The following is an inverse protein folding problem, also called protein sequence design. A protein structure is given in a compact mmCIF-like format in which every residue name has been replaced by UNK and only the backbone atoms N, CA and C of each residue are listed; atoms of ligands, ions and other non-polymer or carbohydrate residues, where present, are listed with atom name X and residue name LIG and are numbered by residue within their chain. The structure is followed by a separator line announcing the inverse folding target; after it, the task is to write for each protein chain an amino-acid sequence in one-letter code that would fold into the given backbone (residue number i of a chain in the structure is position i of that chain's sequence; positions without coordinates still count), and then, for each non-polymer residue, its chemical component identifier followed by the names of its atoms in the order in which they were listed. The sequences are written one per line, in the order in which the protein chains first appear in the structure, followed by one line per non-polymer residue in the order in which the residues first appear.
data_IF_005429186854
#
_entry.id   IF_005429186854
#
_cell.length_a   1.000
_cell.length_b   1.000
_cell.length_c   1.000
_cell.angle_alpha   90.00
_cell.angle_beta   90.00
_cell.angle_gamma   90.00
#
_symmetry.space_group_name_H-M   'P 1'
#
loop_
_entity.id
_entity.type
_entity.pdbx_description
1 polymer ?
#
# COMPACT_ATOMS: atom_id res chain seq x y z
N UNK A 1 -23.07 20.88 -20.47
CA UNK A 1 -22.67 19.32 -20.08
C UNK A 1 -20.55 19.39 -19.72
N UNK A 2 -20.39 19.49 -19.20
CA UNK A 2 -18.35 19.23 -19.25
C UNK A 2 -18.49 17.77 -18.99
N UNK A 3 -18.07 16.85 -19.38
CA UNK A 3 -17.89 15.50 -19.28
C UNK A 3 -16.29 15.60 -18.51
N UNK A 4 -15.83 15.67 -17.58
CA UNK A 4 -14.77 15.61 -16.64
C UNK A 4 -14.22 13.58 -16.97
N UNK A 5 -13.24 13.65 -18.05
CA UNK A 5 -12.63 12.62 -17.26
C UNK A 5 -11.62 12.27 -16.53
N UNK A 6 -12.07 11.49 -15.61
CA UNK A 6 -11.36 11.12 -14.72
C UNK A 6 -10.22 10.30 -15.26
N UNK A 7 -8.67 10.60 -15.51
CA UNK A 7 -7.78 9.93 -15.70
C UNK A 7 -7.91 8.88 -14.98
N UNK A 8 -7.25 7.80 -14.34
CA UNK A 8 -7.22 7.02 -13.65
C UNK A 8 -5.31 6.66 -13.85
N UNK A 9 -4.46 7.11 -13.13
CA UNK A 9 -3.20 7.37 -13.21
C UNK A 9 -2.64 6.16 -12.19
N UNK A 10 -2.36 4.97 -12.74
CA UNK A 10 -2.28 3.92 -11.78
C UNK A 10 -0.84 3.79 -11.91
N UNK A 11 -0.15 4.67 -11.24
CA UNK A 11 1.51 5.20 -10.68
C UNK A 11 2.07 3.64 -10.00
N UNK A 12 2.59 3.19 -10.90
CA UNK A 12 3.03 1.46 -10.45
C UNK A 12 4.69 1.93 -10.16
N UNK A 13 4.69 1.79 -8.79
CA UNK A 13 6.30 2.17 -7.97
C UNK A 13 6.95 1.10 -7.82
N UNK A 14 8.03 0.70 -8.34
CA UNK A 14 8.76 -0.79 -8.54
C UNK A 14 10.03 -0.12 -7.22
N UNK A 15 9.69 -0.81 -6.30
CA UNK A 15 10.82 -0.41 -5.30
C UNK A 15 11.64 -2.15 -5.61
N UNK A 16 12.73 -1.61 -5.63
CA UNK A 16 14.24 -2.53 -6.00
C UNK A 16 14.67 -2.84 -4.47
N UNK A 17 14.43 -3.94 -4.02
CA UNK A 17 15.56 -4.26 -2.82
C UNK A 17 14.61 -5.42 -2.40
N UNK A 18 14.94 -6.76 -2.36
CA UNK A 18 14.44 -8.10 -2.03
C UNK A 18 12.91 -8.01 -1.46
N UNK A 19 11.85 -7.18 -2.06
CA UNK A 19 10.58 -6.90 -1.57
C UNK A 19 9.88 -7.96 -2.11
N UNK A 20 9.09 -9.06 -0.95
CA UNK A 20 8.09 -9.91 -1.71
C UNK A 20 6.95 -9.40 -2.56
N UNK A 21 6.47 -9.60 -3.36
CA UNK A 21 5.65 -9.03 -4.41
C UNK A 21 4.74 -9.00 -4.06
N UNK A 22 4.11 -8.13 -4.12
CA UNK A 22 2.78 -7.93 -3.64
C UNK A 22 1.60 -8.70 -4.63
N UNK A 23 0.63 -9.19 -3.86
CA UNK A 23 -0.54 -10.11 -4.50
C UNK A 23 -1.70 -9.36 -5.04
N UNK A 24 -1.77 -8.40 -3.91
CA UNK A 24 -3.24 -7.62 -4.24
C UNK A 24 -2.79 -6.44 -3.19
N UNK A 25 -3.10 -5.24 -3.81
CA UNK A 25 -2.75 -3.94 -3.38
C UNK A 25 -4.20 -3.02 -3.60
N UNK A 26 -4.65 -2.45 -2.58
CA UNK A 26 -5.72 -1.50 -2.49
C UNK A 26 -5.25 -0.44 -2.49
N UNK A 27 -5.67 0.74 -2.68
CA UNK A 27 -5.17 2.60 -2.97
C UNK A 27 -6.26 3.03 -2.01
N UNK A 28 -6.12 3.72 -1.34
CA UNK A 28 -7.21 4.41 -0.27
C UNK A 28 -6.92 5.90 -0.24
N UNK A 29 -7.80 6.64 -1.07
CA UNK A 29 -7.85 8.14 -1.13
C UNK A 29 -8.31 8.63 0.20
N UNK A 30 -7.95 9.93 0.45
CA UNK A 30 -8.56 10.55 1.71
C UNK A 30 -8.34 11.93 2.31
N UNK A 31 -8.21 11.98 3.77
CA UNK A 31 -7.73 12.97 4.28
C UNK A 31 -7.47 12.12 5.85
N UNK A 32 -6.49 13.37 6.21
CA UNK A 32 -5.41 12.65 7.12
C UNK A 32 -5.43 14.27 8.19
N UNK A 33 -5.88 13.91 9.13
CA UNK A 33 -5.64 14.76 10.46
C UNK A 33 -4.01 14.73 11.04
N UNK A 34 -3.35 15.67 11.54
CA UNK A 34 -2.34 15.75 12.79
C UNK A 34 -2.58 16.33 13.47
N UNK A 35 -2.08 15.89 15.26
CA UNK A 35 -1.86 16.38 16.20
C UNK A 35 -0.84 16.43 16.64
N UNK A 36 -0.62 16.93 17.63
CA UNK A 36 0.55 17.59 18.45
C UNK A 36 0.23 17.00 20.21
N UNK A 37 -0.50 16.61 20.71
CA UNK A 37 -0.81 15.16 21.32
C UNK A 37 -0.97 14.00 21.52
N UNK A 38 -1.07 13.88 22.75
CA UNK A 38 -1.20 12.52 22.79
C UNK A 38 -3.17 11.72 22.50
N UNK A 39 -3.75 12.80 22.03
CA UNK A 39 -4.91 12.30 21.35
C UNK A 39 -5.19 12.43 19.87
N UNK A 40 -6.14 11.81 19.49
CA UNK A 40 -6.12 11.19 18.55
C UNK A 40 -6.82 12.82 17.76
N UNK A 41 -6.39 13.16 16.80
CA UNK A 41 -7.41 14.39 16.33
C UNK A 41 -8.29 13.98 14.93
N UNK A 42 -9.14 14.56 15.21
CA UNK A 42 -10.44 14.47 14.04
C UNK A 42 -10.47 14.97 12.88
N UNK A 43 -11.02 14.43 11.58
CA UNK A 43 -11.05 14.97 10.23
C UNK A 43 -11.62 16.09 10.40
N UNK A 44 -12.01 17.04 9.95
CA UNK A 44 -12.34 18.35 9.55
C UNK A 44 -12.21 18.70 7.86
N UNK A 45 -12.78 19.91 8.08
CA UNK A 45 -12.45 21.03 6.58
C UNK A 45 -11.05 20.69 6.20
N UNK A 46 -10.07 21.44 7.14
CA UNK A 46 -8.87 21.51 7.10
C UNK A 46 -7.82 20.37 6.97
N UNK A 47 -8.53 19.48 7.06
CA UNK A 47 -7.59 18.21 6.82
C UNK A 47 -6.78 17.91 5.54
N UNK A 48 -5.78 17.60 5.63
CA UNK A 48 -5.33 17.50 4.09
C UNK A 48 -5.48 16.67 3.41
N UNK A 49 -4.96 16.27 2.05
CA UNK A 49 -5.30 14.69 1.16
C UNK A 49 -4.47 14.28 1.56
N UNK A 50 -4.76 12.82 1.84
CA UNK A 50 -3.66 11.85 1.63
C UNK A 50 -3.70 10.65 0.95
N UNK A 51 -2.85 9.90 0.63
CA UNK A 51 -3.14 8.54 -0.19
C UNK A 51 -2.05 7.53 0.88
N UNK A 52 -3.18 6.44 0.82
CA UNK A 52 -2.64 4.96 1.98
C UNK A 52 -2.44 3.98 1.01
N UNK A 53 -1.28 3.19 0.84
CA UNK A 53 -1.48 1.93 -0.66
C UNK A 53 -1.58 0.63 0.56
N UNK A 54 -2.19 0.09 0.94
CA UNK A 54 -2.10 -1.09 1.53
C UNK A 54 -2.17 -2.19 0.69
N UNK A 55 -1.27 -3.49 0.78
CA UNK A 55 -0.82 -4.56 0.10
C UNK A 55 -0.52 -6.03 0.78
N UNK A 56 -0.90 -6.75 -0.23
CA UNK A 56 -0.84 -8.60 1.21
C UNK A 56 0.31 -8.83 -0.17
N UNK A 57 1.43 -9.22 1.02
CA UNK A 57 2.22 -9.88 -0.06
C UNK A 57 2.34 -11.40 -0.40
N UNK A 58 3.57 -12.06 -1.22
CA UNK A 58 3.17 -13.14 -1.46
C UNK A 58 3.29 -14.30 -0.32
N UNK A 59 4.21 -13.95 0.59
CA UNK A 59 4.98 -13.74 1.85
C UNK A 59 4.11 -14.28 2.70
N UNK A 60 2.78 -13.83 2.62
CA UNK A 60 1.53 -13.83 3.35
C UNK A 60 1.24 -12.78 4.45
N UNK A 61 3.03 -11.59 4.13
CA UNK A 61 2.53 -10.36 5.22
C UNK A 61 2.17 -9.36 4.49
N UNK A 62 2.09 -8.06 5.23
CA UNK A 62 1.83 -6.84 4.66
C UNK A 62 2.25 -5.81 4.57
N UNK A 63 1.93 -4.72 4.09
CA UNK A 63 2.58 -3.54 3.69
C UNK A 63 1.66 -2.45 3.83
N UNK A 64 1.97 -1.21 4.53
CA UNK A 64 0.83 0.01 4.35
C UNK A 64 2.01 0.88 4.01
N UNK A 65 1.75 1.89 3.36
CA UNK A 65 2.56 3.25 3.19
C UNK A 65 1.66 4.37 2.61
N UNK A 66 1.99 5.59 3.69
CA UNK A 66 1.19 6.64 3.81
C UNK A 66 2.11 7.32 2.62
N UNK A 67 1.71 7.57 1.26
CA UNK A 67 2.60 8.15 0.25
C UNK A 67 2.73 9.74 0.22
N UNK A 68 3.73 10.35 0.06
CA UNK A 68 3.33 11.47 -0.31
C UNK A 68 3.14 12.72 0.98
N UNK A 69 3.61 12.15 1.97
CA UNK A 69 2.57 13.05 3.10
C UNK A 69 2.76 14.16 3.41
N UNK A 70 2.24 14.79 3.37
CA UNK A 70 1.96 16.18 3.70
C UNK A 70 1.54 16.83 4.56
N UNK A 71 2.23 17.69 5.59
CA UNK A 71 1.15 18.40 7.04
C UNK A 71 1.18 19.73 6.86
N UNK A 72 0.53 21.11 6.93
CA UNK A 72 0.89 22.30 6.99
C UNK A 72 1.50 22.61 5.27
N UNK A 73 2.09 22.18 4.14
CA UNK A 73 2.35 22.61 3.67
C UNK A 73 4.27 21.72 3.40
N UNK A 74 4.26 20.82 4.74
CA UNK A 74 5.54 20.21 4.66
C UNK A 74 5.23 18.70 4.46
N UNK A 75 6.30 18.63 2.83
CA UNK A 75 6.24 17.49 2.45
C UNK A 75 7.04 16.13 3.24
N UNK A 76 6.69 15.30 3.96
CA UNK A 76 7.14 14.34 5.32
C UNK A 76 7.70 13.17 4.04
N UNK A 77 7.02 12.97 3.31
CA UNK A 77 7.53 11.57 2.46
C UNK A 77 6.33 10.63 2.18
N UNK A 78 6.80 9.30 1.85
CA UNK A 78 6.52 7.97 2.48
C UNK A 78 6.59 7.48 3.50
N UNK A 79 5.50 6.86 4.62
CA UNK A 79 5.87 6.67 6.01
C UNK A 79 5.69 4.90 5.51
N UNK A 80 6.26 4.03 5.35
CA UNK A 80 6.23 2.70 4.63
C UNK A 80 6.07 1.85 6.46
N UNK A 81 5.39 0.94 6.61
CA UNK A 81 5.09 -0.32 7.87
C UNK A 81 5.52 -1.53 6.66
N UNK A 82 6.17 -2.24 6.88
CA UNK A 82 6.40 -3.83 6.72
C UNK A 82 6.75 -4.63 7.53
N UNK A 83 7.58 -4.34 8.61
CA UNK A 83 7.52 -5.68 9.78
C UNK A 83 6.77 -4.96 11.04
N UNK A 84 6.37 -6.06 11.86
CA UNK A 84 5.50 -5.85 13.22
C UNK A 84 3.82 -5.29 12.44
N UNK A 85 3.37 -5.79 11.17
CA UNK A 85 1.78 -4.89 11.33
C UNK A 85 1.39 -6.42 10.95
N UNK A 86 0.47 -6.94 11.83
CA UNK A 86 -0.69 -7.70 12.38
C UNK A 86 -1.91 -7.47 11.55
N UNK A 87 -2.27 -8.84 10.65
CA UNK A 87 -3.46 -8.19 9.90
C UNK A 87 -4.71 -9.33 10.74
N UNK A 88 -6.20 -9.25 11.14
CA UNK A 88 -6.64 -10.10 11.38
C UNK A 88 -8.34 -9.51 10.48
N UNK A 89 -8.25 -10.75 9.58
CA UNK A 89 -9.94 -10.70 8.50
C UNK A 89 -10.91 -11.40 9.73
N UNK A 90 -12.15 -10.53 9.80
CA UNK A 90 -13.42 -11.18 10.30
C UNK A 90 -14.34 -10.53 9.95
N UNK A 91 -15.47 -11.49 9.32
CA UNK A 91 -16.70 -10.76 8.83
C UNK A 91 -16.78 -10.02 7.56
N UNK A 92 -15.61 -10.13 6.61
CA UNK A 92 -15.24 -8.69 5.41
C UNK A 92 -14.74 -7.47 6.44
N UNK A 93 -14.38 -7.47 7.83
CA UNK A 93 -13.63 -6.63 8.05
C UNK A 93 -12.13 -7.17 8.70
N UNK A 94 -11.06 -6.19 7.81
CA UNK A 94 -9.40 -6.56 8.13
C UNK A 94 -9.46 -5.20 9.22
N UNK A 95 -8.27 -5.82 10.58
CA UNK A 95 -8.35 -4.42 11.23
C UNK A 95 -6.42 -4.91 11.29
N UNK A 96 -5.75 -4.15 11.32
CA UNK A 96 -4.12 -3.42 10.88
C UNK A 96 -3.75 -3.14 12.42
N UNK A 97 -2.74 -3.72 12.73
CA UNK A 97 -2.06 -3.33 14.25
C UNK A 97 -0.84 -3.44 13.99
N UNK A 98 -0.36 -2.42 14.70
CA UNK A 98 1.30 -2.19 15.08
C UNK A 98 1.60 -1.75 16.66
N UNK A 99 2.47 -1.97 16.91
CA UNK A 99 2.87 -1.52 18.41
C UNK A 99 4.36 -1.18 18.28
N UNK A 100 4.50 0.38 18.13
CA UNK A 100 6.14 0.59 18.44
C UNK A 100 7.02 -0.01 17.39
N UNK A 101 6.65 0.40 16.16
CA UNK A 101 7.64 -0.31 15.04
C UNK A 101 8.54 0.94 14.52
N UNK A 102 9.48 0.63 13.83
CA UNK A 102 10.06 1.34 13.12
C UNK A 102 9.72 1.57 11.40
N UNK A 103 8.94 2.37 11.30
CA UNK A 103 8.42 3.12 10.00
C UNK A 103 9.65 4.24 9.01
N UNK A 104 10.48 3.43 8.57
CA UNK A 104 11.39 4.07 7.46
C UNK A 104 10.59 5.25 6.51
N UNK A 105 11.05 6.43 6.70
CA UNK A 105 10.46 7.80 5.96
C UNK A 105 11.56 7.89 4.81
N UNK A 106 11.07 8.31 3.58
CA UNK A 106 11.91 8.20 2.38
C UNK A 106 11.29 9.19 1.39
N UNK A 107 11.59 9.73 0.41
CA UNK A 107 11.20 10.05 -0.83
C UNK A 107 10.63 11.90 -0.51
N UNK A 108 11.24 12.63 0.80
CA UNK A 108 11.87 14.10 0.94
C UNK A 108 13.12 14.58 1.58
N UNK A 109 13.44 15.80 1.70
CA UNK A 109 14.60 16.31 2.24
C UNK A 109 14.15 16.20 3.99
N UNK A 110 12.77 16.25 4.04
CA UNK A 110 12.01 16.13 5.51
C UNK A 110 12.66 14.76 6.08
N UNK A 111 13.04 13.63 5.11
CA UNK A 111 13.16 12.05 5.98
C UNK A 111 14.84 12.05 6.69
N UNK A 112 15.75 12.98 5.80
CA UNK A 112 16.83 13.44 6.40
C UNK A 112 16.90 13.84 7.60
N UNK A 113 16.09 14.93 8.01
CA UNK A 113 15.88 15.41 9.03
C UNK A 113 15.21 14.93 10.36
N UNK A 114 14.66 13.67 10.07
CA UNK A 114 13.78 12.96 11.05
C UNK A 114 14.61 11.64 11.38
N UNK A 115 15.59 11.26 10.37
CA UNK A 115 16.65 10.16 10.70
C UNK A 115 16.15 9.39 9.74
N UNK A 116 15.85 9.46 8.84
CA UNK A 116 15.25 8.27 7.62
C UNK A 116 14.64 7.49 8.18
N UNK A 117 13.55 7.28 9.36
CA UNK A 117 12.93 6.17 10.01
C UNK A 117 12.24 7.56 11.28
N UNK A 118 11.02 6.77 11.81
CA UNK A 118 9.90 7.14 12.88
C UNK A 118 9.62 5.61 13.53
N UNK A 119 9.26 5.55 14.93
CA UNK A 119 8.58 4.89 15.30
C UNK A 119 6.94 5.10 15.88
N UNK A 120 6.57 4.32 15.63
CA UNK A 120 4.89 4.06 15.03
C UNK A 120 4.33 3.16 15.59
N UNK A 121 2.86 3.29 16.60
CA UNK A 121 1.84 2.40 16.86
C UNK A 121 0.66 2.90 15.81
N UNK A 122 -0.12 1.75 15.23
CA UNK A 122 -1.08 2.13 14.61
C UNK A 122 -2.15 0.91 14.64
N UNK A 123 -3.33 1.55 14.77
CA UNK A 123 -4.55 0.56 14.19
C UNK A 123 -5.47 1.63 13.18
N UNK A 124 -5.57 0.43 12.49
CA UNK A 124 -6.23 0.68 11.35
C UNK A 124 -7.75 -0.67 11.05
N UNK A 125 -8.77 -0.02 10.52
CA UNK A 125 -9.66 -0.80 9.84
C UNK A 125 -10.26 -0.45 8.64
N UNK A 126 -10.01 -1.46 8.24
CA UNK A 126 -10.57 -1.79 6.62
C UNK A 126 -12.31 -2.39 6.53
N UNK A 127 -13.38 -1.91 6.28
CA UNK A 127 -14.70 -2.74 5.72
C UNK A 127 -15.15 -1.56 4.95
N UNK A 128 -15.49 -2.41 4.04
CA UNK A 128 -16.44 -1.94 2.88
C UNK A 128 -15.59 -0.81 2.03
N UNK A 129 -14.65 -1.46 1.71
CA UNK A 129 -13.69 -0.45 0.63
C UNK A 129 -13.38 0.47 1.19
N UNK A 130 -13.14 1.15 2.76
CA UNK A 130 -13.25 2.05 3.32
C UNK A 130 -12.26 1.91 4.15
N UNK A 131 -11.21 2.92 4.62
CA UNK A 131 -9.94 2.74 5.56
C UNK A 131 -10.00 3.89 6.55
N UNK A 132 -10.29 3.29 8.09
CA UNK A 132 -9.89 4.55 9.31
C UNK A 132 -8.29 4.24 9.81
N UNK A 133 -7.56 4.99 9.78
CA UNK A 133 -6.05 4.27 10.40
C UNK A 133 -6.03 5.17 11.03
N UNK A 134 -5.55 5.07 12.86
CA UNK A 134 -5.42 5.99 13.64
C UNK A 134 -3.76 5.62 14.01
N UNK A 135 -2.83 6.57 13.91
CA UNK A 135 -1.24 6.58 14.19
C UNK A 135 -1.01 7.00 15.63
N UNK A 136 -0.43 6.61 16.20
CA UNK A 136 -0.19 7.37 17.90
C UNK A 136 1.65 7.12 18.15
N UNK A 137 2.11 7.38 19.56
CA UNK A 137 3.68 6.97 19.81
C UNK A 137 4.32 7.59 18.22
N UNK A 138 4.11 8.51 17.89
CA UNK A 138 4.83 8.81 16.63
C UNK A 138 6.14 10.08 17.64
N UNK A 139 7.34 9.78 17.59
CA UNK A 139 8.11 10.74 18.04
C UNK A 139 8.94 11.50 17.30
N UNK A 140 9.37 12.22 16.91
CA UNK A 140 9.76 13.42 15.74
C UNK A 140 11.07 14.20 16.61
N UNK A 141 12.07 14.10 16.31
CA UNK A 141 12.72 15.31 16.66
C UNK A 141 13.12 16.48 15.38
N UNK A 142 12.74 17.67 15.34
CA UNK A 142 12.83 19.01 14.56
C UNK A 142 13.93 19.40 15.28
N UNK A 143 15.12 19.82 15.00
CA UNK A 143 16.30 20.54 15.44
C UNK A 143 16.33 20.62 16.62
N UNK A 144 16.07 19.46 17.62
CA UNK A 144 16.71 19.61 18.85
C UNK A 144 15.43 19.94 19.80
N UNK A 145 13.80 19.55 18.67
CA UNK A 145 12.98 19.63 19.77
C UNK A 145 12.28 18.66 19.87
N UNK A 146 12.02 17.51 20.92
CA UNK A 146 11.11 16.57 20.60
C UNK A 146 9.57 17.03 20.66
N UNK A 147 8.79 16.13 20.04
CA UNK A 147 7.47 16.27 19.51
C UNK A 147 6.51 14.75 19.27
N UNK A 148 5.38 14.41 20.12
CA UNK A 148 5.01 13.62 20.22
C UNK A 148 3.26 13.87 18.77
N UNK A 149 3.47 13.34 17.90
CA UNK A 149 2.52 13.45 16.94
C UNK A 149 1.28 11.98 16.87
N UNK A 150 0.42 12.43 16.35
CA UNK A 150 -0.91 11.39 16.44
C UNK A 150 -1.35 11.99 14.61
N UNK A 151 -1.76 11.23 14.23
CA UNK A 151 -2.52 11.21 13.12
C UNK A 151 -3.69 10.13 13.23
N UNK A 152 -4.85 10.70 11.87
CA UNK A 152 -5.85 9.63 11.91
C UNK A 152 -6.14 10.15 10.20
N UNK A 153 -6.36 8.87 9.69
CA UNK A 153 -6.55 8.75 8.06
C UNK A 153 -8.04 8.25 7.66
N UNK A 154 -8.57 8.87 7.47
CA UNK A 154 -9.96 8.40 6.69
C UNK A 154 -10.58 8.42 5.34
N UNK A 155 -10.20 7.65 4.81
CA UNK A 155 -10.69 7.39 3.23
C UNK A 155 -12.16 7.88 3.01
N UNK A 156 -12.28 8.33 1.26
CA UNK A 156 -12.80 8.74 0.97
C UNK A 156 -13.55 7.63 -0.13
N UNK A 157 -12.50 7.10 -0.74
CA UNK A 157 -12.52 6.34 -1.95
C UNK A 157 -11.44 5.10 -1.66
N UNK A 158 -11.66 4.15 -2.16
CA UNK A 158 -10.66 3.06 -2.75
C UNK A 158 -10.52 2.33 -4.20
N UNK A 159 -9.56 2.19 -4.34
CA UNK A 159 -8.82 1.15 -5.94
C UNK A 159 -8.38 0.60 -5.41
N UNK A 160 -9.11 -1.01 -5.51
CA UNK A 160 -8.50 -2.55 -6.09
C UNK A 160 -7.62 -3.00 -6.96
N UNK A 161 -6.44 -3.40 -6.96
CA UNK A 161 -5.68 -3.67 -7.90
C UNK A 161 -4.99 -4.67 -7.61
N UNK A 162 -5.40 -5.86 -8.41
CA UNK A 162 -5.02 -7.41 -8.14
C UNK A 162 -3.41 -7.35 -9.20
N UNK A 163 -2.81 -6.93 -8.22
CA UNK A 163 -1.27 -7.31 -9.28
C UNK A 163 -1.16 -9.02 -10.37
N UNK A 164 -1.94 -9.33 -11.02
CA UNK A 164 -1.43 -9.96 -11.78
C UNK A 164 -0.03 -10.19 -11.37
N UNK A 165 0.80 -11.29 -11.09
CA UNK A 165 1.90 -11.76 -10.58
C UNK A 165 2.77 -11.28 -12.35
N UNK A 166 3.43 -10.41 -12.71
CA UNK A 166 4.04 -9.62 -13.94
C UNK A 166 5.61 -11.56 -13.68
N UNK A 167 5.23 -12.21 -14.00
CA UNK A 167 5.76 -13.40 -14.38
C UNK A 167 7.21 -13.05 -15.15
N UNK A 168 7.32 -11.89 -15.23
CA UNK A 168 8.83 -11.17 -15.36
C UNK A 168 9.69 -11.78 -15.76
N UNK A 169 9.59 -13.06 -14.41
CA UNK A 169 11.17 -13.46 -14.55
C UNK A 169 11.12 -15.43 -15.21
N UNK A 170 9.71 -15.41 -14.91
CA UNK A 170 9.40 -17.58 -15.58
C UNK A 170 9.25 -17.56 -17.18
N UNK A 171 10.34 -17.63 -17.80
CA UNK A 171 9.74 -18.30 -19.04
C UNK A 171 8.97 -18.96 -19.24
N UNK A 172 7.38 -18.73 -20.34
CA UNK A 172 6.64 -19.82 -20.35
C UNK A 172 7.32 -21.00 -20.96
N UNK A 173 7.40 -22.59 -19.92
CA UNK A 173 8.14 -23.65 -20.62
C UNK A 173 6.97 -24.76 -21.46
N UNK A 174 5.68 -24.33 -21.32
CA UNK A 174 4.88 -25.53 -21.88
C UNK A 174 3.68 -24.07 -22.05
N UNK A 175 2.99 -24.29 -23.30
CA UNK A 175 1.38 -23.60 -23.78
C UNK A 175 0.49 -24.99 -24.25
N UNK A 176 -0.58 -24.89 -23.41
CA UNK A 176 -1.47 -25.83 -23.70
C UNK A 176 -3.29 -24.99 -23.93
N UNK A 177 -3.82 -25.53 -25.18
CA UNK A 177 -5.30 -25.10 -25.16
C UNK A 177 -6.03 -25.70 -24.29
N UNK A 178 -7.31 -25.65 -24.22
CA UNK A 178 -8.72 -26.29 -23.06
C UNK A 178 -8.63 -27.16 -23.33
N UNK A 179 -8.34 -28.18 -24.31
CA UNK A 179 -8.10 -29.90 -24.65
C UNK A 179 -6.99 -30.36 -24.24
N UNK A 180 -6.19 -29.91 -23.14
CA UNK A 180 -4.78 -29.88 -22.13
C UNK A 180 -3.58 -30.38 -23.92
N UNK A 181 -3.94 -30.10 -25.05
CA UNK A 181 -2.64 -30.39 -25.80
C UNK A 181 -1.61 -28.99 -26.03
N UNK A 182 -0.42 -29.78 -26.00
CA UNK A 182 0.42 -28.68 -25.99
C UNK A 182 0.40 -27.83 -27.54
N UNK A 183 0.83 -26.44 -27.48
CA UNK A 183 0.64 -25.41 -28.36
C UNK A 183 2.03 -24.95 -28.70
N UNK A 184 2.93 -25.01 -29.65
CA UNK A 184 4.21 -24.34 -30.31
C UNK A 184 4.20 -22.79 -29.83
N UNK A 185 3.02 -22.33 -29.86
CA UNK A 185 3.11 -20.94 -29.62
C UNK A 185 1.40 -20.66 -28.67
N UNK A 186 0.83 -19.29 -28.56
CA UNK A 186 -0.60 -19.19 -28.11
C UNK A 186 -0.86 -18.84 -28.82
N UNK A 187 -2.28 -18.98 -28.81
CA UNK A 187 -3.45 -18.99 -29.98
C UNK A 187 -4.48 -17.68 -29.54
N UNK A 188 -5.15 -17.47 -30.49
CA UNK A 188 -6.43 -16.80 -30.05
C UNK A 188 -7.27 -17.33 -29.51
N UNK A 189 -7.89 -16.68 -27.96
CA UNK A 189 -8.53 -17.02 -26.91
C UNK A 189 -7.51 -17.63 -25.66
N UNK A 190 -7.87 -18.63 -24.72
CA UNK A 190 -7.66 -19.13 -23.92
C UNK A 190 -6.59 -20.15 -23.78
N UNK A 191 -5.59 -19.67 -23.42
CA UNK A 191 -4.55 -20.25 -22.98
C UNK A 191 -4.30 -20.76 -21.83
N UNK A 192 -3.31 -22.26 -21.75
CA UNK A 192 -2.87 -22.81 -20.50
C UNK A 192 -1.17 -22.51 -20.21
N UNK A 193 -0.62 -21.95 -19.93
CA UNK A 193 0.99 -21.54 -19.81
C UNK A 193 1.09 -22.19 -18.55
N UNK A 194 2.32 -23.43 -18.53
CA UNK A 194 3.39 -23.91 -17.90
C UNK A 194 4.20 -22.61 -17.60
N UNK A 195 4.27 -22.50 -16.62
CA UNK A 195 6.15 -21.50 -16.49
C UNK A 195 7.20 -22.66 -15.76
N UNK A 196 7.83 -21.77 -16.31
CA UNK A 196 9.47 -22.67 -15.55
C UNK A 196 9.40 -22.91 -14.03
N UNK A 197 8.84 -22.47 -13.78
CA UNK A 197 8.87 -22.06 -11.61
C UNK A 197 7.65 -23.29 -11.48
N UNK A 198 7.16 -24.03 -12.17
CA UNK A 198 5.64 -25.18 -12.31
C UNK A 198 4.43 -24.48 -12.15
N UNK A 199 4.51 -23.19 -11.80
CA UNK A 199 3.30 -21.94 -11.77
C UNK A 199 2.31 -22.49 -13.17
N UNK A 200 1.13 -22.37 -13.28
CA UNK A 200 0.62 -22.78 -14.15
C UNK A 200 -0.63 -21.44 -14.45
N UNK A 201 -0.65 -20.56 -15.43
CA UNK A 201 -1.30 -19.32 -15.83
C UNK A 201 -2.33 -19.38 -17.22
N UNK A 202 -3.67 -18.73 -16.77
CA UNK A 202 -4.29 -18.86 -17.65
C UNK A 202 -4.46 -17.21 -18.22
N UNK A 203 -4.14 -17.58 -19.82
CA UNK A 203 -3.58 -16.13 -20.69
C UNK A 203 -4.66 -16.04 -21.61
N UNK A 204 -5.50 -15.13 -22.09
CA UNK A 204 -6.22 -14.79 -23.03
C UNK A 204 -5.18 -13.84 -23.88
N UNK A 205 -5.55 -14.18 -25.41
CA UNK A 205 -4.36 -14.01 -26.73
C UNK A 205 -5.69 -13.45 -27.23
#
# INVERSE_FOLDING_TARGET
MKRFLLSAIALVVAFAANAATAVETTTFQGKIAVGFTAEIPEIGDDSDAATVVFSKMYDGTYQFVLQQFSFSGLVIGDVTITKGLNAEEKDGTIVLTTDNVEAPVTNSDMAAMLGGKVLITMKATIKDGKMVAELSNIHVNLGGTEMDVTAKFESSSSTTGINSVSTASAKASRIYDLSGRELPAMQKGLNIVKMANGETVKIIK
#
